data_IF_261473934183
#
_entry.id   IF_261473934183
#
_cell.length_a   1.000
_cell.length_b   1.000
_cell.length_c   1.000
_cell.angle_alpha   90.00
_cell.angle_beta   90.00
_cell.angle_gamma   90.00
#
_symmetry.space_group_name_H-M   'P 1'
#
loop_
_entity.id
_entity.type
_entity.pdbx_description
1 polymer ?
#
# COMPACT_ATOMS: atom_id res chain seq x y z
N UNK A 1 -1.82 0.16 -13.22
CA UNK A 1 -2.26 0.40 -14.33
C UNK A 1 -3.36 -0.69 -14.69
N UNK A 2 -4.91 -0.01 -15.14
CA UNK A 2 -6.10 -1.21 -15.64
C UNK A 2 -5.54 -2.40 -16.69
N UNK A 3 -5.15 -3.27 -16.25
CA UNK A 3 -5.04 -4.67 -17.54
C UNK A 3 -6.73 -5.44 -17.02
N UNK A 4 -7.10 -6.25 -18.46
CA UNK A 4 -7.60 -7.03 -17.87
C UNK A 4 -7.07 -8.36 -18.37
N UNK A 5 -7.11 -9.30 -17.64
CA UNK A 5 -6.73 -10.48 -17.79
C UNK A 5 -7.06 -11.48 -18.96
N UNK A 6 -8.16 -11.10 -18.54
CA UNK A 6 -8.95 -12.67 -19.30
C UNK A 6 -9.27 -11.77 -21.13
N UNK A 7 -9.20 -10.40 -21.24
CA UNK A 7 -8.66 -9.84 -22.44
C UNK A 7 -7.52 -9.83 -23.15
N UNK A 8 -6.35 -10.19 -21.90
CA UNK A 8 -4.93 -10.17 -22.21
C UNK A 8 -5.01 -8.63 -22.68
N UNK A 9 -5.48 -7.52 -22.39
CA UNK A 9 -5.23 -5.90 -22.83
C UNK A 9 -5.41 -5.13 -21.58
N UNK A 10 -4.65 -3.96 -22.37
CA UNK A 10 -4.61 -2.53 -21.17
C UNK A 10 -5.88 -1.53 -22.29
N UNK A 11 -6.46 -1.04 -21.29
CA UNK A 11 -7.34 -0.10 -21.38
C UNK A 11 -7.11 1.29 -21.32
N UNK A 12 -7.67 2.33 -21.78
CA UNK A 12 -7.11 3.33 -21.40
C UNK A 12 -8.39 3.88 -20.60
N UNK A 13 -8.50 5.00 -19.49
CA UNK A 13 -9.89 5.24 -18.75
C UNK A 13 -11.10 5.69 -19.37
N UNK A 14 -10.45 6.41 -20.54
CA UNK A 14 -11.49 6.76 -21.60
C UNK A 14 -12.08 5.21 -22.55
N UNK A 15 -11.61 4.39 -22.51
CA UNK A 15 -12.11 3.19 -23.19
C UNK A 15 -12.57 1.93 -22.25
N UNK A 16 -12.84 2.64 -20.84
CA UNK A 16 -13.86 2.04 -19.59
C UNK A 16 -15.05 2.53 -19.34
N UNK A 17 -15.95 1.54 -19.06
CA UNK A 17 -17.32 2.38 -18.45
C UNK A 17 -17.27 2.86 -17.77
N UNK A 18 -18.58 4.34 -17.35
CA UNK A 18 -18.48 5.03 -16.37
C UNK A 18 -17.76 4.42 -14.81
N UNK A 19 -18.14 3.20 -14.72
CA UNK A 19 -18.07 2.49 -13.75
C UNK A 19 -16.53 1.53 -13.16
N UNK A 20 -15.69 1.98 -14.19
CA UNK A 20 -14.11 1.21 -14.32
C UNK A 20 -14.73 -0.16 -15.02
N UNK A 21 -15.34 -0.59 -15.75
CA UNK A 21 -15.39 -1.83 -16.10
C UNK A 21 -15.13 -2.24 -17.48
N UNK A 22 -14.00 -3.12 -18.04
CA UNK A 22 -13.62 -3.04 -19.01
C UNK A 22 -14.92 -3.72 -19.89
N UNK A 23 -15.09 -3.05 -21.14
CA UNK A 23 -16.37 -2.93 -21.83
C UNK A 23 -16.49 -4.30 -23.38
N UNK A 24 -15.46 -5.05 -22.71
CA UNK A 24 -15.37 -6.48 -23.83
C UNK A 24 -15.73 -7.52 -22.69
N UNK A 25 -15.39 -7.86 -21.58
CA UNK A 25 -15.61 -8.35 -20.68
C UNK A 25 -16.88 -8.56 -19.85
N UNK A 26 -17.09 -7.07 -19.20
CA UNK A 26 -17.83 -6.67 -18.16
C UNK A 26 -17.19 -6.67 -16.80
N UNK A 27 -15.94 -6.74 -16.54
CA UNK A 27 -15.27 -6.92 -15.48
C UNK A 27 -14.72 -5.97 -14.47
N UNK A 28 -14.55 -5.56 -13.60
CA UNK A 28 -14.42 -4.27 -12.65
C UNK A 28 -12.73 -4.25 -12.67
N UNK A 29 -12.06 -3.13 -13.09
CA UNK A 29 -10.38 -3.37 -13.11
C UNK A 29 -9.76 -2.49 -12.57
N UNK A 30 -10.72 -1.48 -11.90
CA UNK A 30 -10.10 -0.17 -11.07
C UNK A 30 -9.74 -0.33 -9.70
N UNK A 31 -9.23 -1.78 -9.19
CA UNK A 31 -9.16 -2.35 -8.12
C UNK A 31 -7.87 -2.52 -7.56
N UNK A 32 -6.51 -2.20 -8.46
CA UNK A 32 -5.35 -2.11 -8.43
C UNK A 32 -5.30 -0.52 -7.91
N UNK A 33 -5.98 0.27 -7.32
CA UNK A 33 -5.41 1.57 -6.16
C UNK A 33 -5.84 1.45 -4.58
N UNK A 34 -4.39 0.52 -4.28
CA UNK A 34 -4.57 0.36 -3.26
C UNK A 34 -3.25 0.13 -2.56
N UNK A 35 -1.86 0.34 -2.93
CA UNK A 35 -0.98 -0.10 -2.50
C UNK A 35 0.02 1.41 -2.39
N UNK A 36 -1.51 2.10 -1.55
CA UNK A 36 -0.82 3.51 -1.35
C UNK A 36 0.28 3.35 -0.16
N UNK A 37 1.34 3.63 -0.83
CA UNK A 37 3.10 3.95 0.05
C UNK A 37 3.10 5.13 0.71
N UNK A 38 1.70 5.82 0.80
CA UNK A 38 0.97 7.20 1.73
C UNK A 38 0.13 7.25 2.66
N UNK A 39 0.00 5.82 3.44
CA UNK A 39 -0.51 5.58 4.70
C UNK A 39 0.27 6.07 5.70
N UNK A 40 0.54 7.47 5.92
CA UNK A 40 1.29 7.91 6.97
C UNK A 40 1.38 7.52 8.32
N UNK A 41 2.49 6.47 8.26
CA UNK A 41 2.67 6.02 9.52
C UNK A 41 2.64 6.48 10.82
N UNK A 42 1.28 6.54 10.98
CA UNK A 42 0.98 7.05 12.50
C UNK A 42 2.04 7.53 13.78
N UNK A 43 2.02 8.82 13.47
CA UNK A 43 2.70 9.41 14.69
C UNK A 43 2.84 8.83 16.05
N UNK A 44 2.50 7.78 16.58
CA UNK A 44 2.24 7.24 17.58
C UNK A 44 3.48 6.21 17.29
N UNK A 45 3.56 5.59 16.09
CA UNK A 45 4.69 4.14 15.86
C UNK A 45 6.01 4.37 15.90
N UNK A 46 6.42 5.74 15.30
CA UNK A 46 7.40 6.78 15.48
C UNK A 46 7.99 6.61 16.79
N UNK A 47 7.05 7.15 17.64
CA UNK A 47 7.01 6.68 19.23
C UNK A 47 7.71 5.64 19.86
N UNK A 48 6.56 4.67 19.56
CA UNK A 48 6.91 3.52 20.19
C UNK A 48 8.84 3.14 19.49
N UNK A 49 8.84 3.01 18.36
CA UNK A 49 10.18 2.59 18.06
C UNK A 49 11.38 3.18 18.85
N UNK A 50 10.93 4.30 18.81
CA UNK A 50 12.36 5.55 19.88
C UNK A 50 12.20 5.04 21.00
N UNK A 51 11.20 4.91 22.07
CA UNK A 51 10.98 4.13 23.14
C UNK A 51 11.98 2.82 23.18
N UNK A 52 11.69 2.40 22.30
CA UNK A 52 12.08 0.55 22.10
C UNK A 52 13.93 0.92 22.27
N UNK A 53 14.08 1.44 21.43
CA UNK A 53 15.34 1.51 20.81
C UNK A 53 16.21 2.37 22.14
N UNK A 54 15.42 2.90 22.72
CA UNK A 54 16.19 3.69 24.14
C UNK A 54 16.36 3.00 25.70
N UNK A 55 15.49 2.11 25.56
CA UNK A 55 15.09 0.94 26.42
C UNK A 55 16.27 -0.17 26.21
N UNK A 56 16.27 -0.86 25.17
CA UNK A 56 17.45 -1.53 24.77
C UNK A 56 18.68 -0.97 24.77
N UNK A 57 18.90 0.33 24.08
CA UNK A 57 20.32 0.91 24.83
C UNK A 57 21.01 0.69 26.21
N UNK A 58 19.76 1.11 26.96
CA UNK A 58 20.10 1.78 28.02
C UNK A 58 20.04 0.11 28.91
N UNK A 59 19.37 -1.18 28.69
CA UNK A 59 19.75 -2.57 28.95
C UNK A 59 20.71 -2.80 28.47
N UNK A 60 21.60 -2.89 27.32
CA UNK A 60 22.77 -3.11 26.90
C UNK A 60 23.86 -2.46 27.80
N UNK A 61 23.82 -1.19 28.23
CA UNK A 61 24.98 -0.43 29.09
C UNK A 61 24.94 -1.19 30.14
N UNK A 62 23.61 -1.07 31.06
CA UNK A 62 23.00 -1.67 32.06
C UNK A 62 24.12 -3.35 31.70
N UNK A 63 23.76 -3.85 31.12
CA UNK A 63 24.42 -5.70 30.83
C UNK A 63 26.18 -5.25 30.77
N UNK A 64 26.51 -4.31 30.42
CA UNK A 64 28.28 -4.41 29.98
C UNK A 64 28.81 -3.03 31.33
N UNK A 65 28.09 -2.33 31.84
CA UNK A 65 28.48 -1.84 33.56
C UNK A 65 28.12 -2.50 34.38
#
# INVERSE_FOLDING_TARGET
MPWCEECARYFTPTAMTANGECPSCGRHIDEVAGLSDDERTPWHFKLLVTALIAYLGWRIIVLFV
#
